data_IF_304392717169
#
_entry.id   IF_304392717169
#
_cell.length_a   1.000
_cell.length_b   1.000
_cell.length_c   1.000
_cell.angle_alpha   90.00
_cell.angle_beta   90.00
_cell.angle_gamma   90.00
#
_symmetry.space_group_name_H-M   'P 1'
#
loop_
_entity.id
_entity.type
_entity.pdbx_description
1 polymer ?
#
# COMPACT_ATOMS: atom_id res chain seq x y z
N UNK A 1 68.72 16.90 -9.90
CA UNK A 1 67.41 17.62 -10.39
C UNK A 1 66.79 17.10 -11.06
N UNK A 2 65.45 16.49 -11.00
CA UNK A 2 64.50 16.10 -11.22
C UNK A 2 62.91 16.16 -10.48
N UNK A 3 62.26 16.95 -10.78
CA UNK A 3 61.56 17.78 -10.31
C UNK A 3 60.43 16.53 -9.82
N UNK A 4 59.69 16.06 -8.66
CA UNK A 4 58.81 14.80 -8.42
C UNK A 4 57.40 15.81 -8.96
N UNK A 5 57.06 16.97 -9.12
CA UNK A 5 56.18 17.81 -9.35
C UNK A 5 55.28 17.37 -10.71
N UNK A 6 55.58 16.81 -11.73
CA UNK A 6 55.08 16.46 -12.82
C UNK A 6 54.20 15.15 -12.58
N UNK A 7 54.78 14.13 -12.12
CA UNK A 7 53.58 12.46 -11.71
C UNK A 7 53.16 13.36 -10.95
N UNK A 8 52.38 14.11 -10.06
CA UNK A 8 51.57 14.34 -9.43
C UNK A 8 50.59 14.87 -9.86
N UNK A 9 50.55 15.46 -10.81
CA UNK A 9 49.74 16.79 -11.79
C UNK A 9 49.03 15.82 -12.74
N UNK A 10 49.30 14.48 -13.24
CA UNK A 10 48.66 13.70 -14.20
C UNK A 10 47.83 12.46 -13.52
N UNK A 11 47.87 11.89 -12.34
CA UNK A 11 47.38 11.26 -11.44
C UNK A 11 45.55 11.90 -11.26
N UNK A 12 45.49 13.55 -10.93
CA UNK A 12 44.37 13.67 -10.64
C UNK A 12 43.58 14.37 -12.03
N UNK A 13 44.07 14.14 -12.31
CA UNK A 13 43.27 14.33 -14.15
C UNK A 13 42.25 13.06 -14.15
N UNK A 14 42.83 12.16 -13.64
CA UNK A 14 41.42 10.70 -14.24
C UNK A 14 40.44 10.81 -13.56
N UNK A 15 40.30 11.56 -12.17
CA UNK A 15 38.82 11.29 -11.18
C UNK A 15 37.64 12.43 -12.13
N UNK A 16 37.81 12.94 -13.20
CA UNK A 16 36.36 13.12 -13.87
C UNK A 16 35.68 11.95 -14.47
N UNK A 17 35.12 11.12 -13.31
CA UNK A 17 33.97 9.93 -13.57
C UNK A 17 32.87 11.09 -14.07
N UNK A 18 32.83 11.43 -15.56
CA UNK A 18 31.56 11.61 -16.27
C UNK A 18 30.72 10.00 -16.05
N UNK A 19 29.63 10.55 -14.44
CA UNK A 19 28.93 9.98 -14.47
C UNK A 19 27.49 9.95 -15.72
N UNK A 20 27.26 9.74 -16.51
CA UNK A 20 27.08 9.19 -17.34
C UNK A 20 25.64 9.36 -17.11
N UNK A 21 24.72 10.17 -16.73
CA UNK A 21 23.39 9.92 -16.50
C UNK A 21 22.46 8.96 -17.26
N UNK A 22 22.07 7.80 -17.36
CA UNK A 22 21.32 6.92 -18.09
C UNK A 22 19.79 7.64 -18.14
N UNK A 23 19.60 8.84 -19.09
CA UNK A 23 18.15 8.67 -19.76
C UNK A 23 17.60 7.95 -19.93
N UNK A 24 17.05 7.02 -19.34
CA UNK A 24 15.83 6.33 -19.83
C UNK A 24 14.92 6.74 -20.90
N UNK A 25 15.03 6.49 -22.06
CA UNK A 25 13.96 7.02 -23.10
C UNK A 25 12.72 5.97 -23.03
N UNK A 26 12.28 6.20 -22.04
CA UNK A 26 10.64 5.97 -22.07
C UNK A 26 9.77 6.40 -22.73
N UNK A 27 8.92 5.68 -23.25
CA UNK A 27 7.80 5.69 -24.31
C UNK A 27 7.04 6.96 -23.31
N UNK A 28 6.60 8.27 -23.29
CA UNK A 28 5.42 8.93 -23.10
C UNK A 28 4.07 8.42 -23.23
N UNK A 29 3.91 7.60 -22.11
CA UNK A 29 2.29 6.84 -22.02
C UNK A 29 1.05 7.86 -22.15
N UNK A 30 0.16 8.04 -22.57
CA UNK A 30 -1.05 9.29 -22.31
C UNK A 30 -1.21 8.57 -20.59
N UNK A 31 -1.89 9.75 -20.24
CA UNK A 31 -1.62 9.50 -18.51
C UNK A 31 -3.10 8.91 -18.79
N UNK A 32 -3.01 7.94 -17.90
CA UNK A 32 -3.98 6.71 -17.50
C UNK A 32 -4.92 7.07 -15.93
N UNK A 33 -6.27 6.97 -15.96
CA UNK A 33 -7.17 6.93 -15.19
C UNK A 33 -6.23 6.51 -13.45
N UNK A 34 -6.47 6.99 -12.63
CA UNK A 34 -6.11 5.67 -11.36
C UNK A 34 -6.90 5.96 -10.07
N UNK A 35 -7.89 4.85 -9.75
CA UNK A 35 -8.85 4.86 -8.93
C UNK A 35 -8.45 4.07 -7.61
N UNK A 36 -8.57 4.77 -6.30
CA UNK A 36 -8.34 3.96 -5.59
C UNK A 36 -9.90 4.01 -4.60
N UNK A 37 -10.23 3.17 -3.87
CA UNK A 37 -11.26 2.96 -3.46
C UNK A 37 -11.58 1.98 -2.81
N UNK A 38 -12.29 2.12 -1.44
CA UNK A 38 -12.57 0.76 -0.25
C UNK A 38 -14.02 1.31 0.21
N UNK A 39 -14.18 -0.13 0.74
CA UNK A 39 -15.50 -0.10 1.74
C UNK A 39 -14.80 -0.98 2.86
N UNK A 40 -15.34 -0.39 4.11
CA UNK A 40 -14.85 -1.65 5.30
C UNK A 40 -16.56 -1.63 6.04
N UNK A 41 -16.22 -2.85 7.34
CA UNK A 41 -16.90 -3.04 8.24
C UNK A 41 -16.92 -2.04 9.64
N UNK A 42 -16.53 -1.08 9.14
CA UNK A 42 -16.25 0.35 10.27
C UNK A 42 -17.57 1.05 9.49
N UNK A 43 -17.89 2.02 10.77
CA UNK A 43 -18.90 3.31 10.18
C UNK A 43 -18.44 4.12 9.25
N UNK A 44 -19.10 4.59 8.26
CA UNK A 44 -18.80 5.41 6.94
C UNK A 44 -18.38 6.47 7.58
N UNK A 45 -18.40 7.87 6.17
CA UNK A 45 -18.26 7.13 4.74
C UNK A 45 -17.20 6.98 4.26
N UNK A 46 -17.10 5.98 3.90
CA UNK A 46 -16.21 5.81 1.99
C UNK A 46 -15.65 6.50 1.50
N UNK A 47 -14.28 6.31 0.94
CA UNK A 47 -13.83 7.23 -0.12
C UNK A 47 -13.65 6.32 -1.21
N UNK A 48 -13.61 7.13 -2.42
CA UNK A 48 -13.02 6.71 -3.73
C UNK A 48 -12.18 8.13 -4.22
N UNK A 49 -10.96 7.71 -4.27
CA UNK A 49 -9.97 8.46 -4.86
C UNK A 49 -9.61 8.59 -6.06
N UNK A 50 -9.88 9.52 -7.53
CA UNK A 50 -9.87 9.38 -8.67
C UNK A 50 -8.64 10.70 -9.13
N UNK A 51 -7.50 10.05 -9.99
CA UNK A 51 -6.56 10.72 -10.34
C UNK A 51 -5.79 10.61 -11.51
N UNK A 52 -4.94 11.15 -12.56
CA UNK A 52 -4.53 10.59 -13.29
C UNK A 52 -3.11 10.06 -13.05
N UNK A 53 -2.43 9.42 -13.58
CA UNK A 53 -0.90 8.88 -13.47
C UNK A 53 -0.24 10.40 -14.49
N UNK A 54 1.37 10.13 -13.99
CA UNK A 54 1.88 11.69 -14.44
C UNK A 54 3.56 10.31 -14.77
N UNK A 55 3.98 11.19 -15.98
CA UNK A 55 5.46 10.82 -16.51
C UNK A 55 6.28 10.19 -15.34
N UNK A 56 7.25 8.97 -15.86
CA UNK A 56 8.02 8.71 -14.75
C UNK A 56 9.07 9.94 -13.97
N UNK A 57 9.08 10.31 -15.05
CA UNK A 57 10.53 12.23 -14.86
C UNK A 57 9.46 13.15 -14.25
N UNK A 58 8.28 13.25 -13.79
CA UNK A 58 7.34 14.19 -13.34
C UNK A 58 7.52 14.50 -11.62
N UNK A 59 6.84 15.02 -11.49
CA UNK A 59 7.07 15.25 -9.72
C UNK A 59 5.36 14.61 -9.17
N UNK A 60 5.81 13.85 -8.00
CA UNK A 60 5.07 13.42 -7.34
C UNK A 60 3.50 13.69 -6.58
N UNK A 61 3.18 14.80 -7.89
CA UNK A 61 1.65 15.56 -7.61
C UNK A 61 0.80 14.98 -8.43
N UNK A 62 0.05 14.34 -8.57
CA UNK A 62 -1.07 13.02 -9.30
C UNK A 62 -2.06 14.33 -9.63
N UNK A 63 -2.64 14.77 -11.11
CA UNK A 63 -3.83 15.39 -10.90
C UNK A 63 -5.25 14.67 -10.21
N UNK A 64 -6.02 15.47 -9.60
CA UNK A 64 -7.04 14.91 -9.75
C UNK A 64 -8.53 15.08 -10.80
N UNK A 65 -9.03 13.92 -10.89
CA UNK A 65 -10.01 13.74 -11.97
C UNK A 65 -11.62 14.07 -11.42
N UNK A 66 -12.06 14.81 -11.85
CA UNK A 66 -13.38 15.52 -11.27
C UNK A 66 -14.50 15.33 -12.09
N UNK A 67 -15.83 15.66 -11.48
CA UNK A 67 -17.33 15.42 -12.42
C UNK A 67 -17.28 13.93 -13.20
N UNK A 68 -16.38 13.26 -12.29
CA UNK A 68 -17.09 11.77 -12.32
C UNK A 68 -18.39 11.15 -12.22
N UNK A 69 -18.95 10.24 -12.34
CA UNK A 69 -19.81 9.11 -11.93
C UNK A 69 -19.10 8.23 -11.31
N UNK A 70 -19.74 8.55 -9.83
CA UNK A 70 -18.79 6.87 -8.81
C UNK A 70 -20.09 6.65 -8.12
N UNK A 71 -20.51 5.06 -8.24
CA UNK A 71 -21.17 4.06 -7.49
C UNK A 71 -20.52 3.15 -6.57
N UNK A 72 -20.88 2.95 -5.76
CA UNK A 72 -20.50 1.73 -4.72
C UNK A 72 -21.85 0.99 -4.55
N UNK A 73 -22.11 -0.39 -4.75
CA UNK A 73 -23.18 -1.52 -4.80
C UNK A 73 -22.53 -2.61 -4.00
N UNK A 74 -23.18 -2.78 -2.74
CA UNK A 74 -23.69 -4.44 -2.32
C UNK A 74 -24.67 -4.92 -3.37
N UNK A 75 -23.42 -6.22 -3.78
CA UNK A 75 -23.99 -7.07 -4.91
C UNK A 75 -25.21 -7.82 -3.82
N UNK A 76 -24.66 -8.27 -3.03
CA UNK A 76 -25.85 -9.25 -2.04
C UNK A 76 -26.94 -8.62 -1.48
N UNK A 77 -26.92 -7.21 -1.21
CA UNK A 77 -27.75 -6.65 -0.44
C UNK A 77 -28.78 -5.79 -1.95
N UNK A 78 -28.12 -6.26 -2.90
CA UNK A 78 -29.24 -5.56 -4.31
C UNK A 78 -29.23 -3.95 -3.51
N UNK A 79 -28.09 -2.88 -2.96
CA UNK A 79 -28.18 -1.83 -2.80
C UNK A 79 -26.87 -1.15 -3.25
N UNK A 80 -27.09 -0.27 -4.02
CA UNK A 80 -26.31 1.06 -4.58
C UNK A 80 -26.38 2.62 -3.96
N UNK A 81 -24.86 2.83 -3.75
CA UNK A 81 -24.71 4.13 -3.49
C UNK A 81 -24.01 4.88 -4.47
N UNK A 82 -24.43 6.29 -4.73
CA UNK A 82 -24.27 6.86 -5.29
C UNK A 82 -23.29 8.62 -4.61
N UNK A 83 -21.96 8.25 -4.93
CA UNK A 83 -20.86 8.84 -4.07
C UNK A 83 -21.15 10.63 -4.54
N UNK A 84 -20.81 11.18 -3.64
CA UNK A 84 -20.63 12.57 -3.93
C UNK A 84 -19.30 13.16 -3.74
N UNK A 85 -18.43 14.05 -5.06
CA UNK A 85 -17.95 14.79 -4.87
C UNK A 85 -17.33 15.63 -3.90
N UNK A 86 -16.54 15.55 -2.91
CA UNK A 86 -16.42 16.46 -1.89
C UNK A 86 -15.37 17.35 -1.75
N UNK A 87 -14.04 16.91 -2.42
CA UNK A 87 -12.86 18.02 -2.88
C UNK A 87 -12.47 17.42 -4.57
N UNK A 88 -11.62 18.00 -5.08
CA UNK A 88 -11.72 17.39 -6.76
C UNK A 88 -10.50 16.26 -6.57
N UNK A 89 -11.59 15.10 -6.87
CA UNK A 89 -10.98 14.19 -7.04
C UNK A 89 -11.38 13.29 -6.42
N UNK A 90 -11.87 13.59 -5.36
CA UNK A 90 -12.46 12.44 -3.45
C UNK A 90 -14.34 12.54 -3.84
N UNK A 91 -14.37 11.32 -4.13
CA UNK A 91 -15.93 10.97 -3.66
C UNK A 91 -16.22 10.38 -2.41
N UNK A 92 -17.44 10.58 -2.08
CA UNK A 92 -17.92 9.94 -0.83
C UNK A 92 -18.94 9.48 -0.61
N UNK A 93 -19.05 8.09 -0.17
CA UNK A 93 -20.26 7.63 0.44
C UNK A 93 -21.12 8.12 1.51
N UNK A 94 -22.16 7.56 1.49
CA UNK A 94 -23.57 8.66 1.48
C UNK A 94 -23.97 7.58 3.43
N UNK A 95 -24.91 5.87 2.66
CA UNK A 95 -25.35 5.27 3.12
C UNK A 95 -24.77 3.61 3.55
N UNK A 96 -24.12 3.26 2.25
CA UNK A 96 -23.57 1.89 2.33
C UNK A 96 -22.86 1.83 3.41
N UNK A 97 -23.15 0.30 4.20
CA UNK A 97 -22.45 0.00 5.35
C UNK A 97 -21.38 -1.33 4.89
N UNK A 98 -20.38 -1.57 4.70
CA UNK A 98 -19.74 -2.33 4.50
C UNK A 98 -19.88 -3.40 5.68
N UNK A 99 -20.28 -4.99 4.96
CA UNK A 99 -21.03 -6.30 5.69
C UNK A 99 -19.84 -7.02 5.56
N UNK A 100 -19.28 -7.94 6.48
CA UNK A 100 -18.54 -8.87 6.25
C UNK A 100 -19.36 -10.13 5.26
N UNK A 101 -18.34 -10.81 4.43
CA UNK A 101 -19.12 -11.95 3.77
C UNK A 101 -19.72 -11.46 2.50
N UNK A 102 -19.73 -9.68 2.30
CA UNK A 102 -20.85 -9.47 1.27
C UNK A 102 -19.81 -9.21 -0.35
N UNK A 103 -19.91 -9.09 -0.90
CA UNK A 103 -19.26 -8.73 -2.21
C UNK A 103 -19.41 -7.07 -2.84
N UNK A 104 -18.83 -5.99 -3.17
CA UNK A 104 -19.29 -5.32 -3.61
C UNK A 104 -18.04 -4.65 -4.68
N UNK A 105 -19.45 -4.15 -5.33
CA UNK A 105 -18.65 -3.64 -6.93
C UNK A 105 -18.62 -2.29 -6.97
N UNK A 106 -17.91 -1.49 -7.28
CA UNK A 106 -17.43 -0.12 -7.84
C UNK A 106 -17.79 -0.10 -9.05
N UNK A 107 -18.39 1.15 -9.71
CA UNK A 107 -18.50 1.83 -11.25
C UNK A 107 -18.56 3.35 -11.03
N UNK A 108 -17.06 3.65 -11.86
CA UNK A 108 -16.63 4.66 -12.56
C UNK A 108 -16.99 4.98 -13.87
N UNK A 109 -17.47 6.60 -13.91
CA UNK A 109 -17.91 7.09 -15.67
C UNK A 109 -17.38 8.20 -15.35
N UNK A 110 -16.16 8.17 -16.73
CA UNK A 110 -15.62 9.48 -16.43
C UNK A 110 -14.93 9.60 -18.20
N UNK A 111 -15.27 10.96 -18.74
CA UNK A 111 -15.13 11.07 -20.10
C UNK A 111 -15.61 10.21 -20.97
N UNK A 112 -16.82 9.92 -20.74
CA UNK A 112 -17.28 8.81 -21.70
C UNK A 112 -17.36 7.36 -21.33
N UNK A 113 -16.19 7.13 -20.48
CA UNK A 113 -15.69 5.79 -20.43
C UNK A 113 -16.15 5.25 -19.10
N UNK A 114 -16.32 3.80 -19.42
CA UNK A 114 -16.35 2.78 -17.97
C UNK A 114 -15.62 2.02 -17.48
N UNK A 115 -15.56 2.46 -15.97
CA UNK A 115 -14.29 1.33 -15.16
C UNK A 115 -15.08 0.69 -13.96
N UNK A 116 -15.44 -0.67 -13.84
CA UNK A 116 -15.41 -1.18 -13.14
C UNK A 116 -15.04 -2.00 -12.16
N UNK A 117 -15.08 -2.14 -10.54
CA UNK A 117 -13.86 -3.11 -10.18
C UNK A 117 -14.84 -4.19 -9.04
N UNK A 118 -14.30 -4.91 -8.40
CA UNK A 118 -15.68 -6.53 -7.39
C UNK A 118 -14.19 -6.64 -6.75
N UNK A 119 -14.96 -7.04 -5.31
CA UNK A 119 -13.98 -7.29 -4.13
C UNK A 119 -14.60 -7.66 -3.14
N UNK A 120 -14.59 -9.19 -2.39
CA UNK A 120 -15.68 -9.52 -1.28
C UNK A 120 -14.87 -9.30 -0.10
N UNK A 121 -16.22 -8.73 0.92
CA UNK A 121 -15.32 -8.89 2.50
C UNK A 121 -15.18 -9.92 2.93
N UNK A 122 -13.88 -10.60 3.45
CA UNK A 122 -13.69 -11.40 4.12
C UNK A 122 -14.48 -11.57 6.03
N UNK A 123 -14.21 -12.76 6.53
CA UNK A 123 -14.62 -12.70 7.70
C UNK A 123 -13.80 -11.49 8.53
N UNK A 124 -13.72 -10.92 9.75
CA UNK A 124 -13.03 -10.57 10.06
C UNK A 124 -12.26 -11.17 11.26
N UNK A 125 -10.62 -11.55 11.02
CA UNK A 125 -10.10 -11.73 12.45
C UNK A 125 -9.56 -10.61 13.16
N UNK A 126 -9.63 -11.12 14.81
CA UNK A 126 -9.30 -9.96 15.99
C UNK A 126 -7.73 -10.45 15.82
N UNK A 127 -6.99 -8.97 16.08
CA UNK A 127 -5.92 -8.87 16.32
C UNK A 127 -5.94 -8.47 17.79
N UNK A 128 -5.16 -9.78 18.26
CA UNK A 128 -4.69 -9.56 19.96
C UNK A 128 -4.22 -8.63 20.56
N UNK A 129 -3.03 -8.50 19.84
CA UNK A 129 -2.28 -7.79 20.90
C UNK A 129 -0.76 -7.21 19.75
N UNK A 130 -0.05 -6.30 20.05
CA UNK A 130 1.08 -5.61 19.29
C UNK A 130 2.35 -6.15 20.73
N UNK A 131 3.65 -7.04 20.05
CA UNK A 131 4.44 -7.08 20.70
C UNK A 131 5.58 -6.47 19.84
N UNK A 132 7.03 -6.37 20.05
CA UNK A 132 7.98 -5.39 19.57
C UNK A 132 9.39 -6.61 19.97
N UNK A 133 10.19 -6.50 18.55
CA UNK A 133 11.84 -7.26 18.87
C UNK A 133 12.73 -6.40 18.80
N UNK A 134 13.47 -6.16 19.27
CA UNK A 134 14.75 -5.71 18.67
C UNK A 134 15.34 -6.34 17.57
N UNK A 135 15.62 -6.55 16.55
CA UNK A 135 16.16 -6.78 15.22
C UNK A 135 17.57 -6.35 15.21
N UNK A 136 18.32 -5.53 16.56
CA UNK A 136 19.64 -5.19 16.17
C UNK A 136 21.20 -6.23 16.37
N UNK A 137 21.52 -5.96 15.68
CA UNK A 137 22.83 -7.31 15.92
C UNK A 137 24.36 -6.55 16.04
N UNK A 138 24.34 -6.82 17.40
CA UNK A 138 25.55 -5.88 18.25
C UNK A 138 25.48 -4.80 18.44
N UNK A 139 24.18 -4.53 19.18
CA UNK A 139 24.19 -3.42 20.13
C UNK A 139 24.15 -1.86 19.94
N UNK A 140 24.59 -1.24 18.89
CA UNK A 140 24.66 0.18 18.65
C UNK A 140 22.99 0.60 17.66
N UNK A 141 22.70 0.15 17.19
CA UNK A 141 21.31 0.41 16.54
C UNK A 141 20.24 -0.15 17.67
N UNK A 142 18.96 0.48 17.41
CA UNK A 142 17.83 0.04 17.95
C UNK A 142 16.61 0.23 17.00
N UNK A 143 16.92 -1.29 16.19
CA UNK A 143 15.71 -1.51 15.46
C UNK A 143 14.52 -2.51 15.65
N UNK A 144 13.99 -1.56 16.31
CA UNK A 144 12.72 -2.05 16.82
C UNK A 144 11.36 -2.50 15.57
N UNK A 145 11.10 -3.67 15.71
CA UNK A 145 9.97 -3.95 15.19
C UNK A 145 8.77 -4.26 15.62
N UNK A 146 7.64 -4.04 15.02
CA UNK A 146 6.26 -4.60 15.55
C UNK A 146 5.74 -6.05 14.79
N UNK A 147 5.23 -6.39 16.02
CA UNK A 147 4.90 -7.78 15.70
C UNK A 147 3.18 -7.77 15.82
N UNK A 148 2.76 -7.91 14.97
CA UNK A 148 0.78 -8.53 15.18
C UNK A 148 0.98 -9.84 15.66
N UNK A 149 -0.28 -9.47 16.72
CA UNK A 149 -0.22 -11.36 16.74
C UNK A 149 -1.39 -11.05 16.88
N UNK A 150 -2.10 -12.32 16.20
CA UNK A 150 -3.68 -13.09 16.25
C UNK A 150 -3.56 -14.58 15.83
N UNK A 151 -4.55 -14.82 15.86
CA UNK A 151 -5.08 -16.15 15.55
C UNK A 151 -6.04 -16.05 14.00
N UNK A 152 -4.85 -17.30 13.34
CA UNK A 152 -5.48 -17.56 11.80
C UNK A 152 -6.67 -18.45 11.95
N UNK A 153 -7.97 -18.03 11.30
CA UNK A 153 -8.89 -19.33 11.53
C UNK A 153 -8.34 -20.74 10.50
N UNK A 154 -8.80 -21.43 10.90
CA UNK A 154 -8.34 -23.10 10.10
C UNK A 154 -9.41 -23.16 8.97
N UNK A 155 -8.62 -23.59 7.71
CA UNK A 155 -9.31 -24.40 6.72
C UNK A 155 -10.20 -22.89 5.81
N UNK A 156 -10.10 -21.82 6.02
CA UNK A 156 -9.81 -20.78 5.08
C UNK A 156 -9.12 -20.16 4.97
N UNK A 157 -9.07 -19.93 3.32
CA UNK A 157 -7.72 -19.09 2.62
C UNK A 157 -8.16 -17.38 3.20
N UNK A 158 -6.83 -17.15 3.99
CA UNK A 158 -7.17 -15.75 4.42
C UNK A 158 -6.13 -15.17 3.96
N UNK A 159 -6.46 -13.80 3.69
CA UNK A 159 -5.03 -12.66 2.70
C UNK A 159 -5.14 -11.32 4.11
N UNK A 160 -4.13 -10.67 4.67
CA UNK A 160 -3.93 -9.86 5.38
C UNK A 160 -2.86 -8.25 5.04
N UNK A 161 -3.72 -7.26 5.21
CA UNK A 161 -2.81 -6.19 5.21
C UNK A 161 -2.50 -5.72 6.22
N UNK A 162 -1.47 -4.85 6.73
CA UNK A 162 -1.05 -4.00 8.27
C UNK A 162 -0.56 -2.73 7.45
N UNK A 163 -1.57 -2.24 8.34
CA UNK A 163 -0.91 -0.34 8.32
C UNK A 163 -0.51 -0.25 9.67
N UNK A 164 0.72 0.24 9.55
CA UNK A 164 1.63 0.97 11.04
C UNK A 164 1.18 2.28 11.12
N UNK A 165 1.15 2.68 12.04
CA UNK A 165 1.52 4.22 12.79
C UNK A 165 2.21 4.18 14.41
N UNK A 166 2.89 5.03 14.03
CA UNK A 166 3.89 5.74 14.94
C UNK A 166 3.86 7.38 15.46
N UNK A 167 3.07 7.06 16.64
CA UNK A 167 2.51 8.60 17.30
C UNK A 167 1.51 9.14 16.46
N UNK A 168 0.69 8.60 15.82
CA UNK A 168 -0.54 8.92 14.95
C UNK A 168 -0.11 8.80 13.71
N UNK A 169 0.82 8.96 13.12
CA UNK A 169 1.59 9.06 12.03
C UNK A 169 1.65 7.82 11.21
N UNK A 170 1.01 7.57 9.97
CA UNK A 170 1.37 6.33 9.08
C UNK A 170 2.52 6.07 8.61
N UNK A 171 3.25 5.14 8.87
CA UNK A 171 4.69 4.44 8.53
C UNK A 171 3.93 4.15 6.91
N UNK A 172 5.24 4.96 5.91
CA UNK A 172 4.40 4.53 4.67
C UNK A 172 5.24 3.41 3.71
N UNK A 173 4.72 2.10 4.74
CA UNK A 173 4.74 1.09 4.03
C UNK A 173 3.79 -0.15 3.96
N UNK A 174 3.50 -0.81 2.98
CA UNK A 174 2.52 -1.78 2.92
C UNK A 174 3.10 -2.93 3.13
N UNK A 175 2.12 -3.87 4.06
CA UNK A 175 2.37 -4.83 4.32
C UNK A 175 1.45 -5.95 4.03
N UNK A 176 1.49 -6.87 3.70
CA UNK A 176 0.49 -8.19 3.30
C UNK A 176 1.11 -9.56 3.72
N UNK A 177 0.37 -10.41 3.92
CA UNK A 177 0.82 -11.37 4.22
C UNK A 177 -0.57 -12.69 3.90
N UNK A 178 -0.21 -13.82 3.93
CA UNK A 178 -0.95 -14.65 3.47
C UNK A 178 -0.91 -15.66 4.14
N UNK A 179 -1.93 -16.80 4.49
CA UNK A 179 -1.58 -17.73 5.72
C UNK A 179 -1.16 -19.01 5.40
N UNK A 180 -1.40 -19.24 3.96
CA UNK A 180 -0.82 -20.37 2.75
C UNK A 180 0.14 -21.68 4.10
N UNK A 181 1.35 -20.83 4.26
CA UNK A 181 2.28 -21.93 4.98
C UNK A 181 2.01 -21.80 6.68
N UNK A 182 0.69 -21.40 7.03
CA UNK A 182 0.23 -21.27 8.27
C UNK A 182 -1.27 -21.32 8.65
N UNK A 183 -1.97 -21.37 8.13
CA UNK A 183 -3.51 -22.45 8.09
C UNK A 183 -4.10 -22.12 9.40
N UNK A 184 -5.01 -21.99 10.08
CA UNK A 184 -5.28 -22.37 11.59
C UNK A 184 -4.27 -21.94 12.51
N UNK A 185 -2.71 -21.58 12.54
CA UNK A 185 -1.79 -20.76 13.13
C UNK A 185 -1.79 -19.53 14.08
N UNK A 186 -1.62 -19.77 15.12
CA UNK A 186 -0.58 -18.46 16.07
C UNK A 186 0.06 -17.54 15.03
N UNK A 187 -0.40 -16.52 14.57
CA UNK A 187 0.74 -15.20 13.64
C UNK A 187 1.65 -14.72 14.55
N UNK A 188 2.46 -14.88 14.60
CA UNK A 188 3.59 -13.91 15.01
C UNK A 188 5.05 -12.87 14.29
N UNK A 189 4.97 -12.52 13.11
CA UNK A 189 5.59 -12.62 12.18
C UNK A 189 5.73 -10.85 12.38
N UNK A 190 7.16 -10.51 12.49
CA UNK A 190 7.63 -9.02 12.17
C UNK A 190 7.40 -8.43 11.13
N UNK A 191 7.08 -7.35 11.65
CA UNK A 191 6.41 -6.57 10.31
C UNK A 191 7.66 -5.57 10.06
N UNK A 192 8.79 -5.67 8.95
CA UNK A 192 9.91 -5.11 8.95
C UNK A 192 9.79 -3.49 8.30
N UNK A 193 10.10 -3.10 9.20
CA UNK A 193 9.93 -1.32 8.97
C UNK A 193 11.27 -0.87 8.98
N UNK A 194 11.40 0.12 7.69
CA UNK A 194 12.79 0.94 7.71
C UNK A 194 12.97 1.55 9.78
N UNK A 195 13.82 1.45 10.07
CA UNK A 195 13.88 1.33 11.50
C UNK A 195 14.34 3.27 12.03
N UNK A 196 13.53 3.85 11.22
CA UNK A 196 13.78 5.35 11.83
C UNK A 196 12.63 5.87 12.33
N UNK A 197 11.67 5.17 12.19
CA UNK A 197 10.18 5.54 12.05
C UNK A 197 9.72 4.68 13.76
N UNK A 198 10.18 4.26 14.31
CA UNK A 198 9.71 3.89 15.86
C UNK A 198 10.86 3.12 17.13
N UNK A 199 10.51 4.54 17.98
CA UNK A 199 11.50 4.09 19.10
C UNK A 199 11.19 4.03 20.47
N UNK A 200 11.68 3.35 21.47
CA UNK A 200 10.80 3.04 22.75
C UNK A 200 9.92 4.73 23.48
N UNK A 201 9.30 3.91 23.47
CA UNK A 201 8.26 4.33 24.56
C UNK A 201 7.08 5.53 23.22
N UNK A 202 7.15 5.24 21.73
CA UNK A 202 6.23 5.75 21.46
C UNK A 202 5.13 4.75 21.25
N UNK A 203 3.93 5.69 20.68
CA UNK A 203 2.73 4.63 20.50
C UNK A 203 2.54 4.12 19.35
N UNK A 204 2.52 2.84 19.24
CA UNK A 204 2.19 2.54 17.78
C UNK A 204 1.12 1.60 18.17
N UNK A 205 0.24 2.05 17.09
CA UNK A 205 -0.80 1.18 16.14
C UNK A 205 -0.80 0.53 14.73
N UNK A 206 -1.18 -0.78 14.95
CA UNK A 206 -1.30 -1.13 13.79
C UNK A 206 -3.34 -2.02 13.31
N UNK A 207 -3.83 -1.28 12.68
CA UNK A 207 -4.72 -1.82 11.59
C UNK A 207 -4.16 -2.77 10.93
N UNK A 208 -4.90 -4.01 11.09
CA UNK A 208 -4.85 -5.20 10.22
C UNK A 208 -6.26 -5.34 9.45
N UNK A 209 -6.21 -5.42 8.41
CA UNK A 209 -7.02 -5.38 7.27
C UNK A 209 -7.25 -7.09 6.99
N UNK A 210 -8.51 -7.72 6.86
CA UNK A 210 -8.70 -9.11 6.37
C UNK A 210 -9.02 -8.44 4.79
N UNK A 211 -8.63 -9.03 4.26
CA UNK A 211 -8.39 -8.36 2.56
C UNK A 211 -8.96 -9.46 1.86
N UNK A 212 -9.29 -9.14 0.10
CA UNK A 212 -9.68 -9.81 -0.69
C UNK A 212 -8.05 -10.62 -1.27
N UNK A 213 -8.68 -11.90 -2.06
CA UNK A 213 -6.90 -12.53 -2.67
C UNK A 213 -6.53 -11.26 -4.19
N UNK A 214 -7.83 -10.37 -4.62
CA UNK A 214 -6.78 -9.95 -5.37
C UNK A 214 -6.54 -8.90 -4.79
N UNK A 215 -6.92 -8.02 -4.03
CA UNK A 215 -6.29 -6.77 -3.29
C UNK A 215 -5.16 -7.26 -2.77
N UNK A 216 -4.61 -9.08 -2.03
CA UNK A 216 -3.47 -9.28 -1.12
C UNK A 216 -2.76 -9.31 -2.66
N UNK A 217 -3.07 -9.41 -3.96
CA UNK A 217 -1.94 -10.03 -5.11
C UNK A 217 -1.52 -8.35 -5.54
N UNK A 218 -2.40 -7.44 -5.61
CA UNK A 218 -2.12 -6.29 -5.61
C UNK A 218 -1.17 -5.32 -5.32
N UNK A 219 -0.88 -5.49 -3.28
CA UNK A 219 -0.56 -5.25 -2.71
C UNK A 219 0.98 -6.05 -2.68
N UNK A 220 0.54 -7.29 -2.40
CA UNK A 220 1.82 -8.27 -3.13
C UNK A 220 3.35 -7.68 -4.04
N UNK A 221 2.24 -7.45 -5.19
CA UNK A 221 2.98 -7.20 -6.87
C UNK A 221 3.86 -5.08 -6.30
N UNK A 222 3.10 -4.67 -5.33
CA UNK A 222 3.61 -3.15 -5.22
C UNK A 222 4.72 -3.23 -4.42
N UNK A 223 4.67 -4.59 -3.05
CA UNK A 223 6.10 -4.62 -2.43
C UNK A 223 7.01 -5.31 -3.05
N UNK A 224 6.84 -6.33 -3.99
CA UNK A 224 7.76 -7.12 -4.84
C UNK A 224 8.85 -5.73 -5.90
N UNK A 225 7.75 -4.98 -6.51
CA UNK A 225 7.97 -3.52 -6.90
C UNK A 225 9.11 -2.45 -6.41
N UNK A 226 8.65 -2.43 -4.93
CA UNK A 226 9.02 -1.31 -4.19
C UNK A 226 10.43 -1.49 -3.76
N UNK A 227 10.20 -3.17 -3.32
CA UNK A 227 11.25 -3.56 -2.21
C UNK A 227 12.62 -4.22 -3.03
N UNK A 228 12.10 -4.05 -3.95
CA UNK A 228 13.31 -4.74 -4.87
C UNK A 228 14.91 -4.08 -5.53
N UNK A 229 15.96 -4.19 -4.65
CA UNK A 229 16.86 -4.02 -4.59
C UNK A 229 17.51 -4.55 -6.24
N UNK A 230 17.75 -3.48 -6.91
CA UNK A 230 18.44 -3.80 -8.68
C UNK A 230 17.54 -4.82 -9.23
N UNK A 231 17.09 -4.26 -10.62
CA UNK A 231 17.63 -4.57 -11.49
C UNK A 231 16.64 -5.77 -12.39
N UNK A 232 15.86 -6.70 -12.20
CA UNK A 232 15.44 -8.07 -12.93
C UNK A 232 14.10 -7.46 -13.03
N UNK A 233 13.05 -6.61 -12.31
CA UNK A 233 11.97 -6.73 -13.13
C UNK A 233 11.57 -5.80 -14.24
N UNK A 234 11.14 -5.93 -15.26
CA UNK A 234 10.72 -4.73 -15.90
C UNK A 234 9.67 -4.05 -15.28
N UNK A 235 10.07 -2.81 -14.98
CA UNK A 235 8.98 -1.31 -14.87
C UNK A 235 7.38 -1.87 -14.99
N UNK A 236 6.73 -2.31 -14.47
CA UNK A 236 5.03 -2.58 -14.73
C UNK A 236 4.14 -2.21 -12.96
N UNK A 237 3.60 -1.87 -13.92
CA UNK A 237 2.28 -1.81 -12.83
C UNK A 237 1.53 -2.66 -12.24
N UNK A 238 0.59 -2.92 -11.24
CA UNK A 238 0.47 -4.22 -10.05
C UNK A 238 -0.58 -4.82 -10.86
N UNK A 239 -1.07 -5.83 -10.65
CA UNK A 239 -2.42 -6.42 -11.49
C UNK A 239 -3.57 -5.88 -10.76
N UNK A 240 -4.35 -4.91 -11.22
CA UNK A 240 -5.65 -4.44 -10.98
C UNK A 240 -6.56 -4.98 -10.51
N UNK A 241 -7.46 -5.12 -9.91
CA UNK A 241 -8.94 -5.69 -9.88
C UNK A 241 -9.97 -4.67 -10.78
N UNK A 242 -9.51 -3.72 -11.33
CA UNK A 242 -10.06 -2.51 -12.03
C UNK A 242 -10.28 -2.98 -14.14
N UNK A 243 -11.20 -3.08 -14.20
CA UNK A 243 -11.94 -3.33 -15.72
C UNK A 243 -11.91 -1.90 -16.03
N UNK A 244 -11.61 -2.11 -17.27
CA UNK A 244 -11.39 -0.38 -18.45
C UNK A 244 -10.46 -0.43 -18.49
N UNK A 245 -9.18 -0.31 -18.61
CA UNK A 245 -7.81 -0.07 -18.47
C UNK A 245 -7.23 1.30 -17.45
N UNK A 246 -8.01 1.53 -16.40
CA UNK A 246 -7.44 2.12 -15.22
C UNK A 246 -6.72 1.38 -14.54
N UNK A 247 -5.57 2.25 -13.52
CA UNK A 247 -4.79 2.24 -12.88
C UNK A 247 -5.43 1.97 -11.20
N UNK A 248 -4.92 1.05 -10.48
CA UNK A 248 -5.31 1.25 -9.38
C UNK A 248 -6.29 -0.01 -8.56
N UNK A 249 -6.90 0.04 -7.33
CA UNK A 249 -7.28 -0.66 -6.50
C UNK A 249 -8.74 -0.48 -6.05
N UNK A 250 -9.78 -1.29 -6.07
CA UNK A 250 -10.84 -1.09 -5.01
C UNK A 250 -11.17 -2.53 -4.36
N UNK A 251 -11.24 -2.23 -2.78
CA UNK A 251 -10.78 -3.11 -2.04
C UNK A 251 -11.96 -3.10 -1.12
N UNK A 252 -12.83 -4.03 -0.62
CA UNK A 252 -13.40 -4.03 0.47
C UNK A 252 -12.94 -5.40 1.65
N UNK A 253 -12.52 -4.73 2.83
CA UNK A 253 -12.05 -5.33 3.83
C UNK A 253 -12.65 -5.54 5.08
N UNK A 254 -12.32 -6.17 6.43
CA UNK A 254 -13.28 -6.10 7.48
C UNK A 254 -11.18 -5.42 8.22
N UNK A 255 -11.66 -4.13 9.16
CA UNK A 255 -10.29 -3.88 10.51
C UNK A 255 -10.48 -4.53 11.55
N UNK A 256 -9.44 -4.52 12.01
CA UNK A 256 -9.20 -4.81 13.43
C UNK A 256 -8.36 -3.91 14.21
N UNK A 257 -8.07 -3.17 14.64
CA UNK A 257 -6.96 -2.07 15.40
C UNK A 257 -6.79 -2.49 16.76
N UNK A 258 -5.55 -2.95 17.03
CA UNK A 258 -4.44 -2.55 18.36
C UNK A 258 -3.54 -1.29 18.22
N UNK A 259 -3.20 -0.80 19.58
CA UNK A 259 -2.03 0.07 20.02
C UNK A 259 -1.53 -0.59 21.09
N UNK A 260 -0.19 -0.46 21.19
CA UNK A 260 0.71 -0.62 22.21
C UNK A 260 1.44 0.45 22.56
N UNK A 261 2.27 0.82 23.53
CA UNK A 261 3.76 1.46 24.01
C UNK A 261 4.51 0.82 23.11
N UNK A 262 5.67 1.30 22.98
CA UNK A 262 7.14 0.87 22.70
C UNK A 262 7.80 0.15 23.82
N UNK A 263 7.87 -1.10 24.45
CA UNK A 263 9.18 -0.79 25.31
C UNK A 263 10.52 -0.44 25.14
N UNK A 264 11.04 -0.07 26.54
CA UNK A 264 12.12 0.52 26.70
C UNK A 264 13.34 -1.12 26.03
N UNK A 265 13.54 -1.33 25.07
CA UNK A 265 14.33 -2.80 24.40
C UNK A 265 15.93 -2.19 23.97
#
# INVERSE_FOLDING_TARGET
MKSPRLLFLVVLAGLAACQKTVHLNLDTTSPQLVIDGQVTNLAGPYTVKLSTSVDYYANDTFPPVTGATVIIADVNANFADTLTETSPGLYKTHTIQGISGHTYGLAVTSSGNTYTAMSTMPAPVNLDSITFYNASFGGKNKDIQPIPNFQDPAGVANYYQFVVYDNGKEVQKTFVFSDRLSDGRYIHEPLQTDTSDIHPFDQCRIDMYCIDKNVYNYFYEVTQITESQAGNAAPGNPTTNITGGALGIFSAHTVSSKTANVPNL
#
